data_IF_061269652395
#
_entry.id   IF_061269652395
#
_cell.length_a   1.000
_cell.length_b   1.000
_cell.length_c   1.000
_cell.angle_alpha   90.00
_cell.angle_beta   90.00
_cell.angle_gamma   90.00
#
_symmetry.space_group_name_H-M   'P 1'
#
loop_
_entity.id
_entity.type
_entity.pdbx_description
1 polymer ?
#
# COMPACT_ATOMS: atom_id res chain seq x y z
N UNK A 1 16.84 -34.44 7.62
CA UNK A 1 15.96 -33.37 7.52
C UNK A 1 16.13 -32.49 8.44
N UNK A 2 16.02 -31.15 8.27
CA UNK A 2 15.91 -30.22 9.68
C UNK A 2 14.36 -30.37 10.28
N UNK A 3 14.14 -30.87 11.00
CA UNK A 3 12.58 -30.50 11.17
C UNK A 3 12.60 -28.57 11.73
N UNK A 4 11.80 -28.01 11.27
CA UNK A 4 11.09 -26.49 11.27
C UNK A 4 10.87 -26.71 12.65
N UNK A 5 11.50 -25.59 14.16
CA UNK A 5 11.03 -25.14 14.96
C UNK A 5 9.42 -24.93 15.43
N UNK A 6 8.91 -24.86 15.89
CA UNK A 6 7.48 -24.18 16.51
C UNK A 6 7.95 -22.48 16.20
N UNK A 7 8.80 -22.16 16.68
CA UNK A 7 9.22 -20.85 16.33
C UNK A 7 9.65 -20.15 15.19
N UNK A 8 9.86 -21.27 14.38
CA UNK A 8 10.30 -21.07 12.84
C UNK A 8 8.86 -20.94 12.36
N UNK A 9 8.20 -21.63 12.15
CA UNK A 9 6.88 -22.00 11.88
C UNK A 9 6.11 -20.83 12.45
N UNK A 10 6.20 -20.13 13.47
CA UNK A 10 5.44 -18.95 14.10
C UNK A 10 5.71 -17.43 12.76
N UNK A 11 6.99 -17.62 12.76
CA UNK A 11 7.40 -16.71 12.26
C UNK A 11 7.21 -16.56 10.48
N UNK A 12 7.22 -18.03 10.33
CA UNK A 12 7.27 -17.44 8.54
C UNK A 12 5.55 -17.56 8.49
N UNK A 13 4.57 -18.09 9.31
CA UNK A 13 3.14 -17.43 9.17
C UNK A 13 2.84 -15.68 9.31
N UNK A 14 3.86 -15.32 10.15
CA UNK A 14 3.81 -14.06 10.47
C UNK A 14 4.10 -13.20 9.30
N UNK A 15 5.42 -13.48 8.49
CA UNK A 15 5.74 -12.87 7.28
C UNK A 15 5.06 -13.09 6.54
N UNK A 16 4.29 -14.55 6.10
CA UNK A 16 3.30 -14.31 4.78
C UNK A 16 2.06 -13.57 5.32
N UNK A 17 1.60 -13.29 6.69
CA UNK A 17 0.49 -12.95 6.95
C UNK A 17 1.04 -10.90 6.75
N UNK A 18 2.02 -10.73 6.65
CA UNK A 18 2.52 -9.00 6.17
C UNK A 18 2.47 -9.02 5.00
N UNK A 19 2.66 -10.52 4.49
CA UNK A 19 2.91 -10.17 2.49
C UNK A 19 1.75 -9.88 2.33
N UNK A 20 0.58 -10.72 2.49
CA UNK A 20 -0.69 -10.06 2.26
C UNK A 20 -1.75 -9.36 2.60
N UNK A 21 -1.41 -8.57 3.87
CA UNK A 21 -1.47 -7.47 3.86
C UNK A 21 -1.07 -6.20 2.96
N UNK A 22 0.12 -6.45 3.12
CA UNK A 22 1.48 -5.29 1.90
C UNK A 22 0.27 -5.37 0.16
N UNK A 23 0.22 -6.71 0.15
CA UNK A 23 -0.38 -6.72 -1.08
C UNK A 23 -1.84 -6.55 -1.21
N UNK A 24 -2.60 -6.67 -0.51
CA UNK A 24 -4.18 -6.26 -0.31
C UNK A 24 -4.19 -4.56 -0.18
N UNK A 25 -3.18 -4.13 0.42
CA UNK A 25 -2.70 -2.27 0.56
C UNK A 25 -2.14 -1.93 -0.85
N UNK A 26 -1.43 -2.79 -1.78
CA UNK A 26 -1.34 -2.23 -3.25
C UNK A 26 -2.75 -2.36 -3.73
N UNK A 27 -3.35 -3.24 -3.69
CA UNK A 27 -4.79 -3.26 -4.68
C UNK A 27 -6.00 -2.67 -4.24
N UNK A 28 -5.58 -2.21 -2.95
CA UNK A 28 -6.61 -1.11 -2.44
C UNK A 28 -6.20 0.29 -3.20
N UNK A 29 -5.40 0.43 -3.04
CA UNK A 29 -5.02 1.75 -3.64
C UNK A 29 -4.37 1.71 -4.89
N UNK A 30 -4.60 0.76 -5.71
CA UNK A 30 -4.84 0.49 -7.03
C UNK A 30 -6.23 0.68 -7.68
N UNK A 31 -7.14 0.06 -7.03
CA UNK A 31 -8.69 0.13 -7.20
C UNK A 31 -9.28 1.41 -6.72
N UNK A 32 -8.84 2.44 -5.63
CA UNK A 32 -9.34 4.21 -5.18
C UNK A 32 -8.89 4.66 -6.35
N UNK A 33 -7.39 4.74 -6.56
CA UNK A 33 -6.95 5.45 -7.67
C UNK A 33 -7.45 5.23 -9.17
N UNK A 34 -8.28 3.85 -9.49
CA UNK A 34 -9.17 3.84 -10.82
C UNK A 34 -10.29 4.36 -10.92
N UNK A 35 -11.24 4.02 -9.43
CA UNK A 35 -11.89 4.80 -9.16
C UNK A 35 -12.50 6.32 -9.30
N UNK A 36 -11.10 6.93 -8.84
CA UNK A 36 -10.92 8.01 -9.14
C UNK A 36 -10.94 9.24 -10.68
N UNK A 37 -9.97 8.09 -10.93
CA UNK A 37 -9.94 8.18 -12.71
C UNK A 37 -10.90 8.34 -13.41
N UNK A 38 -11.96 7.37 -13.29
CA UNK A 38 -12.99 7.26 -13.85
C UNK A 38 -13.74 8.95 -13.69
N UNK A 39 -13.68 9.36 -12.53
CA UNK A 39 -14.45 10.22 -12.05
C UNK A 39 -13.99 11.74 -12.86
N UNK A 40 -12.77 11.45 -12.90
CA UNK A 40 -12.67 12.79 -13.73
C UNK A 40 -12.37 12.90 -15.22
N UNK A 41 -12.52 14.31 -15.73
CA UNK A 41 -12.44 14.50 -17.36
C UNK A 41 -11.12 14.28 -17.87
N UNK A 42 -11.23 13.55 -18.79
CA UNK A 42 -10.69 13.46 -19.73
C UNK A 42 -9.50 14.64 -20.06
N UNK A 43 -8.22 14.89 -19.78
CA UNK A 43 -7.46 16.25 -20.58
C UNK A 43 -7.53 15.33 -21.92
N UNK A 44 -7.55 16.49 -22.88
CA UNK A 44 -7.56 16.48 -24.44
C UNK A 44 -5.96 16.88 -24.68
N UNK A 45 -5.13 17.56 -23.80
CA UNK A 45 -3.81 17.51 -24.32
C UNK A 45 -2.60 16.44 -23.93
N UNK A 46 -3.44 16.11 -22.69
CA UNK A 46 -2.15 14.76 -22.22
C UNK A 46 -2.61 13.07 -22.39
N UNK A 47 -3.97 13.16 -22.80
CA UNK A 47 -4.96 11.85 -23.16
C UNK A 47 -4.88 11.56 -21.72
N UNK A 48 -5.28 11.96 -21.02
CA UNK A 48 -4.94 11.55 -19.17
C UNK A 48 -6.39 11.88 -18.28
N UNK A 49 -6.57 10.73 -17.70
CA UNK A 49 -8.06 11.26 -16.02
C UNK A 49 -6.90 11.37 -15.35
N UNK A 50 -6.17 12.54 -14.46
CA UNK A 50 -5.28 12.38 -13.33
C UNK A 50 -5.14 14.28 -12.98
N UNK A 51 -5.14 13.60 -11.79
CA UNK A 51 -5.24 15.12 -10.64
C UNK A 51 -3.75 15.06 -9.81
N UNK A 52 -3.96 15.95 -8.89
CA UNK A 52 -3.01 15.40 -7.73
C UNK A 52 -3.48 14.36 -7.09
N UNK A 53 -4.28 13.97 -6.86
CA UNK A 53 -4.58 12.93 -5.29
C UNK A 53 -4.92 11.17 -6.71
N UNK A 54 -4.91 11.34 -7.67
CA UNK A 54 -4.69 10.56 -8.85
C UNK A 54 -3.05 9.73 -8.03
N UNK A 55 -2.52 10.72 -8.94
CA UNK A 55 -0.93 11.17 -8.59
C UNK A 55 -0.12 10.64 -7.26
N UNK A 56 -0.39 11.21 -6.21
CA UNK A 56 0.15 10.99 -5.13
C UNK A 56 -0.57 9.55 -4.71
N UNK A 57 -1.43 9.18 -5.00
CA UNK A 57 -1.97 7.85 -4.80
C UNK A 57 -1.01 6.61 -5.39
N UNK A 58 -0.53 6.82 -6.77
CA UNK A 58 0.48 6.02 -7.84
C UNK A 58 1.40 6.34 -6.64
N UNK A 59 2.14 7.78 -6.89
CA UNK A 59 3.45 7.73 -6.13
C UNK A 59 3.42 6.83 -4.54
N UNK A 60 2.62 6.99 -3.68
CA UNK A 60 2.33 6.00 -3.02
C UNK A 60 2.77 4.77 -2.72
N UNK A 61 1.46 4.16 -3.92
CA UNK A 61 2.20 2.38 -4.16
C UNK A 61 3.64 2.39 -4.67
N UNK A 62 4.08 3.03 -5.42
CA UNK A 62 5.09 2.95 -5.99
C UNK A 62 6.01 2.74 -4.64
N UNK A 63 6.31 3.80 -3.47
CA UNK A 63 6.89 4.11 -2.52
C UNK A 63 6.43 2.76 -1.47
N UNK A 64 5.62 2.12 -1.51
CA UNK A 64 5.27 0.81 -0.76
C UNK A 64 5.59 -0.02 -1.22
N UNK A 65 5.89 -0.70 -2.42
CA UNK A 65 6.17 -1.47 -2.95
C UNK A 65 8.20 -1.42 -3.11
N UNK A 66 8.59 -0.60 -2.86
CA UNK A 66 9.61 -0.12 -2.74
C UNK A 66 9.98 -0.50 -1.90
N UNK A 67 10.04 0.15 -0.58
CA UNK A 67 10.08 0.36 0.74
C UNK A 67 9.80 -1.56 1.36
N UNK A 68 8.43 -2.04 0.73
CA UNK A 68 8.28 -3.50 1.04
C UNK A 68 10.06 -4.51 0.43
N UNK A 69 10.08 -3.48 -0.43
CA UNK A 69 11.56 -4.98 -1.39
C UNK A 69 12.71 -4.21 0.02
N UNK A 70 12.63 -2.98 0.14
CA UNK A 70 14.03 -2.59 0.80
C UNK A 70 13.84 -3.27 2.48
N UNK A 71 13.07 -3.79 3.13
CA UNK A 71 12.95 -4.33 4.22
C UNK A 71 12.75 -5.68 4.62
N UNK A 72 13.06 -6.21 3.26
CA UNK A 72 12.54 -7.67 3.35
C UNK A 72 14.00 -8.35 4.34
N UNK A 73 15.13 -7.62 4.56
CA UNK A 73 16.28 -8.22 5.40
C UNK A 73 15.87 -7.96 6.52
N UNK A 74 15.36 -6.94 7.01
CA UNK A 74 15.13 -6.65 8.31
C UNK A 74 14.67 -7.63 9.30
N UNK A 75 14.13 -7.18 10.42
CA UNK A 75 13.83 -8.01 11.75
C UNK A 75 12.46 -8.33 11.54
N UNK A 76 11.88 -9.05 11.93
CA UNK A 76 9.93 -9.42 12.36
C UNK A 76 9.55 -8.30 12.59
N UNK A 77 10.31 -8.03 13.91
CA UNK A 77 9.22 -7.22 14.68
C UNK A 77 9.32 -5.35 13.81
N UNK A 78 10.47 -5.22 13.14
CA UNK A 78 10.37 -3.98 12.40
C UNK A 78 9.13 -4.24 11.34
N UNK A 79 9.54 -5.01 10.83
CA UNK A 79 8.21 -5.24 9.55
C UNK A 79 6.63 -5.79 10.02
N UNK A 80 6.90 -5.77 11.31
CA UNK A 80 5.60 -5.51 12.07
C UNK A 80 5.00 -4.37 12.28
N UNK A 81 5.97 -3.55 12.74
CA UNK A 81 5.76 -2.17 13.28
C UNK A 81 5.32 -1.22 11.62
N UNK A 82 6.36 -1.30 10.72
CA UNK A 82 6.37 -0.50 9.59
C UNK A 82 4.79 -1.08 8.53
N UNK A 83 4.39 -2.49 8.50
CA UNK A 83 3.19 -2.43 8.24
C UNK A 83 2.14 -1.98 8.94
N UNK A 84 2.13 -2.10 10.12
CA UNK A 84 1.14 -1.37 10.78
C UNK A 84 0.71 -0.07 10.73
N UNK A 85 2.15 0.98 10.40
CA UNK A 85 2.09 2.11 10.12
C UNK A 85 1.94 2.79 8.71
N UNK A 86 2.25 1.72 7.60
CA UNK A 86 1.85 2.32 6.76
C UNK A 86 0.45 1.64 6.04
N UNK A 87 -0.20 1.08 6.65
CA UNK A 87 -2.00 0.85 6.54
C UNK A 87 -1.97 2.41 7.45
N UNK A 88 -1.64 2.61 8.71
CA UNK A 88 -2.10 3.74 9.18
C UNK A 88 -1.99 5.21 8.16
N UNK A 89 -1.61 5.30 7.81
CA UNK A 89 -1.14 6.45 6.60
C UNK A 89 -1.90 6.73 6.06
N UNK A 90 -1.85 5.27 5.25
CA UNK A 90 -2.91 5.12 3.83
C UNK A 90 -4.49 5.36 4.19
N UNK A 91 -4.59 4.99 5.40
CA UNK A 91 -6.17 5.37 6.17
C UNK A 91 -6.24 6.67 6.04
N UNK A 92 -5.30 7.44 6.97
CA UNK A 92 -5.66 8.76 7.21
C UNK A 92 -5.09 9.58 5.58
N UNK A 93 -4.77 9.80 4.58
CA UNK A 93 -4.37 9.98 3.42
C UNK A 93 -5.69 9.56 2.72
N UNK A 94 -6.57 8.35 2.67
CA UNK A 94 -8.08 8.58 2.08
C UNK A 94 -9.28 9.21 3.08
N UNK A 95 -8.65 9.56 4.68
CA UNK A 95 -9.78 10.11 5.23
C UNK A 95 -9.51 11.42 5.17
N UNK A 96 -8.56 12.14 4.59
CA UNK A 96 -8.48 13.57 4.59
C UNK A 96 -8.82 13.29 2.73
N UNK A 97 -8.51 12.63 1.83
CA UNK A 97 -9.13 12.80 0.80
C UNK A 97 -10.74 12.75 0.47
N UNK A 98 -11.55 11.70 1.71
CA UNK A 98 -13.02 11.96 1.41
C UNK A 98 -13.74 13.20 1.68
N UNK A 99 -12.83 13.93 3.33
CA UNK A 99 -13.41 14.90 3.86
C UNK A 99 -12.99 16.44 3.04
N UNK A 100 -11.86 15.96 2.28
CA UNK A 100 -11.31 17.28 1.34
C UNK A 100 -11.81 17.57 0.04
N UNK A 101 -12.41 16.54 -0.67
CA UNK A 101 -12.48 15.87 -1.99
C UNK A 101 -13.73 16.18 -2.49
N UNK A 102 -14.56 16.72 -1.60
CA UNK A 102 -16.11 17.34 -1.88
C UNK A 102 -15.63 18.64 -3.02
N UNK A 103 -15.11 18.19 -3.95
CA UNK A 103 -15.34 19.39 -5.39
C UNK A 103 -15.00 18.17 -6.35
#
# INVERSE_FOLDING_TARGET
MSSITPYEAAAAAILKSLEKRITALSMKIATDRANLRERLPLNYTTWKRENRWTADLERYQIELERLWIKIQDATLDYKMVWVDEVEKRYADRIGNWRTNGMF
#
